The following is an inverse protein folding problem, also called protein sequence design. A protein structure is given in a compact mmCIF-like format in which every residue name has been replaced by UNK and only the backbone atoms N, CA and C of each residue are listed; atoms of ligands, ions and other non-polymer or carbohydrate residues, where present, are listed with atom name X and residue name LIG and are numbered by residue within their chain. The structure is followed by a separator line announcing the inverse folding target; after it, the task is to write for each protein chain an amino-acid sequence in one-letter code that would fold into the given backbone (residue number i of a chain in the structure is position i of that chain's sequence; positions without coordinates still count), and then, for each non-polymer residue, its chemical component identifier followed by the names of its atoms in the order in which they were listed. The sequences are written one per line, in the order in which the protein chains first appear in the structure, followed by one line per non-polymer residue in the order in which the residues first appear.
data_IF_842634241264
#
_entry.id   IF_842634241264
#
_cell.length_a   1.000
_cell.length_b   1.000
_cell.length_c   1.000
_cell.angle_alpha   90.00
_cell.angle_beta   90.00
_cell.angle_gamma   90.00
#
_symmetry.space_group_name_H-M   'P 1'
#
loop_
_entity.id
_entity.type
_entity.pdbx_description
1 polymer ?
#
# COMPACT_ATOMS: atom_id res chain seq x y z
N UNK A 1 -20.35 9.17 -1.93
CA UNK A 1 -19.84 8.36 -3.01
C UNK A 1 -18.34 9.07 -2.98
N UNK A 2 -16.83 8.35 -2.66
CA UNK A 2 -15.64 9.22 -2.33
C UNK A 2 -15.16 8.55 -3.88
N UNK A 3 -14.48 9.39 -4.23
CA UNK A 3 -13.32 8.63 -5.81
C UNK A 3 -12.46 7.70 -5.19
N UNK A 4 -11.96 7.57 -4.20
CA UNK A 4 -11.31 6.32 -3.37
C UNK A 4 -12.22 5.07 -3.90
N UNK A 5 -13.46 5.30 -3.29
CA UNK A 5 -13.96 3.84 -3.45
C UNK A 5 -14.78 3.51 -4.84
N UNK A 6 -14.84 4.49 -5.81
CA UNK A 6 -14.96 3.97 -7.34
C UNK A 6 -13.83 3.56 -8.29
N UNK A 7 -12.56 3.94 -7.44
CA UNK A 7 -11.32 3.56 -8.02
C UNK A 7 -11.18 1.94 -7.45
N UNK A 8 -11.56 1.94 -5.74
CA UNK A 8 -11.41 0.53 -5.70
C UNK A 8 -12.07 -0.49 -6.44
N UNK A 9 -13.02 0.13 -6.69
CA UNK A 9 -14.26 -0.76 -7.73
C UNK A 9 -13.80 -1.37 -8.77
N UNK A 10 -13.34 -0.52 -9.07
CA UNK A 10 -12.67 -0.60 -10.53
C UNK A 10 -11.45 -1.45 -10.42
N UNK A 11 -10.60 -1.11 -9.42
CA UNK A 11 -9.28 -2.49 -9.55
C UNK A 11 -9.25 -3.66 -8.96
N UNK A 12 -10.82 -3.76 -8.01
CA UNK A 12 -11.03 -5.26 -8.01
C UNK A 12 -11.09 -5.89 -8.97
N UNK A 13 -11.33 -5.40 -10.20
CA UNK A 13 -11.36 -6.34 -11.62
C UNK A 13 -9.74 -7.08 -11.87
N UNK A 14 -9.26 -6.32 -11.07
CA UNK A 14 -7.58 -7.34 -11.68
C UNK A 14 -7.32 -8.19 -12.15
N UNK A 15 -7.49 -8.95 -11.17
CA UNK A 15 -7.26 -10.60 -11.66
C UNK A 15 -7.90 -10.71 -12.68
N UNK A 16 -9.40 -10.46 -12.90
CA UNK A 16 -10.02 -10.95 -14.21
C UNK A 16 -8.92 -10.59 -15.34
N UNK A 17 -8.85 -9.29 -15.34
CA UNK A 17 -8.08 -8.68 -16.40
C UNK A 17 -6.61 -8.99 -16.36
N UNK A 18 -5.63 -9.67 -15.59
CA UNK A 18 -4.10 -9.83 -15.31
C UNK A 18 -4.15 -11.58 -15.63
N UNK A 19 -5.60 -12.25 -15.78
CA UNK A 19 -5.42 -13.86 -16.45
C UNK A 19 -4.59 -14.31 -15.85
N UNK A 20 -3.90 -15.18 -16.44
CA UNK A 20 -3.02 -16.70 -16.27
C UNK A 20 -1.44 -15.38 -15.44
N UNK A 21 -1.80 -14.26 -15.18
CA UNK A 21 0.00 -13.44 -14.62
C UNK A 21 -0.91 -13.32 -13.40
N UNK A 22 -2.44 -13.26 -12.64
CA UNK A 22 -2.40 -12.74 -11.10
C UNK A 22 -1.74 -13.31 -10.44
N UNK A 23 -1.31 -14.62 -10.36
CA UNK A 23 -0.60 -15.00 -9.25
C UNK A 23 0.83 -14.54 -9.02
N UNK A 24 1.14 -14.45 -10.71
CA UNK A 24 2.94 -13.86 -10.31
C UNK A 24 2.59 -12.20 -9.63
N UNK A 25 1.88 -11.68 -10.18
CA UNK A 25 1.62 -10.06 -10.06
C UNK A 25 0.76 -10.19 -7.82
N UNK A 26 0.26 -10.95 -7.62
CA UNK A 26 0.21 -11.41 -5.92
C UNK A 26 1.53 -11.36 -5.42
N UNK A 27 2.18 -12.13 -5.73
CA UNK A 27 3.73 -12.95 -5.69
C UNK A 27 4.68 -11.52 -5.71
N UNK A 28 4.41 -11.22 -6.47
CA UNK A 28 5.24 -9.63 -6.81
C UNK A 28 4.54 -8.49 -5.74
N UNK A 29 3.46 -8.07 -5.68
CA UNK A 29 2.86 -7.13 -4.34
C UNK A 29 3.26 -7.78 -3.18
N UNK A 30 3.08 -9.23 -2.73
CA UNK A 30 3.69 -9.57 -1.24
C UNK A 30 5.16 -9.04 -0.86
N UNK A 31 6.00 -8.84 -2.22
CA UNK A 31 7.12 -9.00 -2.02
C UNK A 31 7.85 -7.83 -2.21
N UNK A 32 6.50 -6.50 -1.67
CA UNK A 32 6.85 -5.37 -1.41
C UNK A 32 7.26 -4.48 -0.20
N UNK A 33 6.47 -5.45 0.53
CA UNK A 33 6.65 -5.26 2.47
C UNK A 33 8.03 -6.07 2.67
N UNK A 34 8.59 -5.31 3.62
CA UNK A 34 9.65 -5.80 4.45
C UNK A 34 8.95 -5.94 5.83
N UNK A 35 10.32 -6.36 6.28
CA UNK A 35 10.04 -7.13 7.65
C UNK A 35 9.44 -6.06 8.80
N UNK A 36 9.26 -4.34 8.26
CA UNK A 36 9.04 -3.13 9.38
C UNK A 36 7.61 -3.31 9.01
N UNK A 37 6.71 -4.12 7.69
CA UNK A 37 6.08 -3.52 7.47
C UNK A 37 5.74 -2.73 6.32
N UNK A 38 6.46 -1.95 6.27
CA UNK A 38 6.51 -0.54 5.06
C UNK A 38 6.65 -1.40 3.80
N UNK A 39 6.32 -0.85 2.35
CA UNK A 39 6.88 -1.05 0.98
C UNK A 39 8.38 -0.26 0.97
N UNK A 40 8.93 -0.71 0.04
CA UNK A 40 9.98 -0.50 -0.41
C UNK A 40 10.29 0.38 -1.64
N UNK A 41 11.09 1.25 -1.57
CA UNK A 41 11.41 2.17 -2.89
C UNK A 41 12.42 1.20 -3.52
N UNK A 42 13.04 1.90 -4.55
CA UNK A 42 13.39 1.10 -5.95
C UNK A 42 14.86 0.75 -5.52
N UNK A 43 15.43 1.34 -4.17
CA UNK A 43 16.55 1.18 -2.84
C UNK A 43 16.58 0.11 -2.05
N UNK A 44 15.24 -0.34 -2.08
CA UNK A 44 14.93 -1.57 -0.61
C UNK A 44 14.36 -1.11 0.48
N UNK A 45 14.69 0.43 0.29
CA UNK A 45 13.91 1.38 2.02
C UNK A 45 12.69 1.37 1.74
N UNK A 46 12.46 1.46 3.16
CA UNK A 46 11.29 1.62 3.69
C UNK A 46 10.88 3.05 3.30
N UNK A 47 9.92 2.97 2.35
CA UNK A 47 9.19 4.67 1.89
C UNK A 47 7.60 4.32 1.92
N UNK A 48 7.29 5.73 2.46
CA UNK A 48 5.57 6.10 2.83
C UNK A 48 5.37 6.52 1.58
N UNK A 49 5.57 6.97 0.58
CA UNK A 49 4.72 7.40 -0.60
C UNK A 49 4.96 5.97 -1.34
N UNK A 50 5.36 5.35 -1.19
CA UNK A 50 5.51 3.52 -2.01
C UNK A 50 4.43 3.13 -1.25
N UNK A 51 4.54 2.83 -0.07
CA UNK A 51 3.85 2.14 1.08
C UNK A 51 2.19 2.46 0.32
N UNK A 52 1.56 3.54 0.20
CA UNK A 52 0.26 3.70 0.04
C UNK A 52 0.04 2.66 -1.51
N UNK A 53 0.99 2.65 -2.54
CA UNK A 53 0.50 2.37 -3.25
C UNK A 53 0.34 0.46 -3.41
N UNK A 54 1.75 0.13 -2.68
CA UNK A 54 1.52 -0.98 -2.27
C UNK A 54 0.52 -1.27 -1.44
N UNK A 55 -0.32 -1.04 -0.59
CA UNK A 55 -1.66 -0.81 0.18
C UNK A 55 -2.49 -1.19 -0.45
N UNK A 56 -2.92 -0.16 -1.58
CA UNK A 56 -3.85 0.43 -2.69
C UNK A 56 -3.60 -1.10 -3.79
N UNK A 57 -2.58 -1.75 -4.08
CA UNK A 57 -2.21 -2.69 -4.87
C UNK A 57 -2.49 -4.08 -4.33
N UNK A 58 -1.92 -3.84 -2.74
CA UNK A 58 -2.86 -5.73 -1.78
C UNK A 58 -4.35 -5.51 -2.05
N UNK A 59 -5.23 -4.36 -1.59
CA UNK A 59 -6.43 -4.10 -1.74
C UNK A 59 -7.38 -4.81 -3.38
N UNK A 60 -6.69 -4.56 -3.80
CA UNK A 60 -7.00 -5.04 -5.42
C UNK A 60 -6.72 -6.12 -5.89
N UNK A 61 -5.54 -6.77 -5.74
CA UNK A 61 -5.43 -7.94 -5.86
C UNK A 61 -5.49 -9.19 -4.84
N UNK A 62 -6.46 -8.64 -3.38
CA UNK A 62 -6.90 -9.66 -2.55
C UNK A 62 -5.71 -10.26 -1.63
N UNK A 63 -4.70 -9.38 -1.84
CA UNK A 63 -3.51 -9.89 -1.41
C UNK A 63 -3.44 -9.29 0.92
N UNK A 64 -3.02 -10.51 1.77
CA UNK A 64 -2.79 -9.66 3.05
C UNK A 64 -1.71 -9.30 2.83
N UNK A 65 -1.99 -7.94 3.73
CA UNK A 65 -0.87 -6.75 4.18
C UNK A 65 -0.49 -7.47 5.50
N UNK A 66 0.71 -7.07 6.12
CA UNK A 66 1.43 -7.07 7.32
C UNK A 66 0.83 -6.23 8.56
N UNK A 67 -0.67 -6.04 8.48
CA UNK A 67 -1.13 -4.71 8.80
C UNK A 67 -0.75 -4.18 10.59
N UNK A 68 -0.37 -5.45 11.61
CA UNK A 68 0.05 -5.03 12.64
C UNK A 68 1.65 -4.50 12.41
N UNK A 69 2.30 -4.70 11.75
CA UNK A 69 3.55 -4.38 11.37
C UNK A 69 3.78 -2.83 11.01
N UNK A 70 2.71 -2.92 9.26
CA UNK A 70 2.13 -1.66 8.86
C UNK A 70 1.94 -0.66 9.89
N UNK A 71 1.38 -0.59 10.82
CA UNK A 71 0.44 0.33 11.75
C UNK A 71 1.60 0.47 12.90
N UNK A 72 2.71 -0.38 13.57
CA UNK A 72 3.62 0.47 13.86
C UNK A 72 4.42 1.24 13.19
N UNK A 73 4.58 0.49 11.82
CA UNK A 73 5.86 2.09 11.36
C UNK A 73 5.24 3.55 11.15
N UNK A 74 3.70 2.95 10.40
CA UNK A 74 3.03 4.34 10.36
C UNK A 74 3.13 5.22 11.61
N UNK A 75 3.21 4.66 12.77
CA UNK A 75 3.17 5.06 14.17
C UNK A 75 4.68 5.80 14.67
N UNK A 76 5.27 5.66 13.92
CA UNK A 76 6.66 6.13 13.81
C UNK A 76 6.75 7.87 13.12
N UNK A 77 5.83 7.81 12.62
CA UNK A 77 5.56 9.33 11.77
C UNK A 77 5.06 10.25 12.63
N UNK A 78 4.18 9.72 13.83
CA UNK A 78 3.44 10.70 14.39
C UNK A 78 2.49 11.45 13.71
N UNK A 79 2.16 12.73 14.07
CA UNK A 79 1.28 13.63 13.38
C UNK A 79 1.79 14.06 12.30
N UNK A 80 3.56 13.65 11.46
CA UNK A 80 3.18 14.23 10.33
C UNK A 80 3.92 15.19 10.01
N UNK A 81 4.49 16.52 11.17
CA UNK A 81 4.67 17.64 11.48
C UNK A 81 5.91 17.59 10.45
N UNK A 82 6.93 16.64 9.93
CA UNK A 82 8.24 16.69 9.44
C UNK A 82 7.73 16.57 7.82
N UNK A 83 6.76 15.68 7.74
CA UNK A 83 6.80 15.60 6.70
C UNK A 83 6.29 16.29 5.23
N UNK A 84 6.37 16.61 4.34
CA UNK A 84 6.27 17.68 3.57
C UNK A 84 4.78 16.92 2.65
N UNK A 85 3.95 17.87 1.87
CA UNK A 85 2.54 17.52 1.60
C UNK A 85 2.28 15.90 1.09
N UNK A 86 2.93 15.46 -0.15
CA UNK A 86 3.32 14.39 -0.35
C UNK A 86 3.05 13.18 0.25
N UNK A 87 4.47 13.16 1.60
CA UNK A 87 4.37 12.42 2.48
C UNK A 87 3.26 12.10 3.23
N UNK A 88 3.13 13.51 3.99
CA UNK A 88 1.44 13.90 4.74
C UNK A 88 0.14 12.79 4.05
N UNK A 89 0.24 13.16 3.20
CA UNK A 89 -1.01 12.86 2.21
C UNK A 89 -0.62 11.31 1.83
N UNK A 90 0.31 10.95 2.25
CA UNK A 90 0.80 9.50 2.11
C UNK A 90 0.18 8.41 3.02
N UNK A 91 1.20 9.43 4.39
CA UNK A 91 0.25 8.92 5.95
C UNK A 91 -0.81 8.72 6.26
N UNK A 92 -2.04 9.92 5.81
CA UNK A 92 -2.99 9.77 5.98
C UNK A 92 -3.45 8.32 5.33
N UNK A 93 -3.46 8.57 3.76
CA UNK A 93 -4.34 7.71 3.36
C UNK A 93 -3.69 5.98 3.69
N UNK A 94 -2.25 5.69 3.92
CA UNK A 94 -1.68 4.69 4.43
C UNK A 94 -3.33 4.58 6.03
N UNK A 95 -3.56 5.45 6.70
CA UNK A 95 -4.01 5.23 7.47
C UNK A 95 -5.36 4.75 7.56
N UNK A 96 -6.27 5.40 5.95
CA UNK A 96 -7.48 4.69 5.45
C UNK A 96 -7.59 3.98 4.91
N UNK A 97 -6.28 3.34 4.97
CA UNK A 97 -6.35 1.94 3.77
C UNK A 97 -6.35 0.61 4.38
N UNK A 98 -5.58 1.08 5.57
CA UNK A 98 -5.77 -0.10 6.95
C UNK A 98 -7.42 -0.14 7.96
#
# INVERSE_FOLDING_TARGET
MSLRLQLLEVVRQAPRLLGDSTDRVRDFQRRQFNAVGAACDRAGQPDLYYTIFALAGAQALGVPVPEEQTRAWLGTFGAGAKLDLVHLGALIRCWAAL
#
